data_IF_929557110817
#
_entry.id   IF_929557110817
#
_cell.length_a   1.000
_cell.length_b   1.000
_cell.length_c   1.000
_cell.angle_alpha   90.00
_cell.angle_beta   90.00
_cell.angle_gamma   90.00
#
_symmetry.space_group_name_H-M   'P 1'
#
loop_
_entity.id
_entity.type
_entity.pdbx_description
1 polymer ?
#
# COMPACT_ATOMS: atom_id res chain seq x y z
N UNK A 1 -15.56 14.71 7.91
CA UNK A 1 -14.94 14.68 6.86
C UNK A 1 -13.57 14.64 6.84
N UNK A 2 -13.69 13.24 6.87
CA UNK A 2 -12.19 12.47 7.04
C UNK A 2 -11.44 12.97 5.73
N UNK A 3 -10.04 13.45 6.23
CA UNK A 3 -9.37 14.04 5.40
C UNK A 3 -8.39 12.96 4.58
N UNK A 4 -8.36 12.92 3.44
CA UNK A 4 -7.70 11.34 2.89
C UNK A 4 -5.90 11.78 3.72
N UNK A 5 -5.46 10.49 4.04
CA UNK A 5 -4.42 10.44 4.77
C UNK A 5 -3.27 10.32 3.28
N UNK A 6 -2.61 11.19 3.94
CA UNK A 6 -0.99 11.46 3.28
C UNK A 6 -0.51 9.81 2.54
N UNK A 7 -0.09 9.84 1.60
CA UNK A 7 0.24 8.69 0.67
C UNK A 7 1.47 8.31 1.12
N UNK A 8 2.75 9.88 0.92
CA UNK A 8 3.75 9.35 1.10
C UNK A 8 4.25 9.39 2.82
N UNK A 9 3.30 9.03 3.82
CA UNK A 9 3.13 8.61 4.95
C UNK A 9 4.30 7.46 5.43
N UNK A 10 5.46 7.39 5.32
CA UNK A 10 6.37 6.03 5.99
C UNK A 10 5.65 5.29 6.95
N UNK A 11 4.52 6.22 8.03
CA UNK A 11 3.81 5.30 9.07
C UNK A 11 2.36 4.69 8.14
N UNK A 12 1.98 4.72 7.04
CA UNK A 12 0.49 4.93 6.47
C UNK A 12 0.52 3.32 6.62
N UNK A 13 -0.24 2.38 7.37
CA UNK A 13 -1.22 1.48 7.45
C UNK A 13 -1.35 1.08 5.90
N UNK A 14 -1.07 -0.33 6.03
CA UNK A 14 -1.95 -0.89 4.48
C UNK A 14 -3.44 -1.27 4.76
N UNK A 15 -3.85 -1.77 6.38
CA UNK A 15 -5.01 -1.49 6.38
C UNK A 15 -5.45 -0.09 5.90
N UNK A 16 -4.81 0.78 6.00
CA UNK A 16 -5.61 2.48 5.58
C UNK A 16 -5.43 2.80 4.38
N UNK A 17 -4.21 2.40 4.07
CA UNK A 17 -4.19 2.39 2.47
C UNK A 17 -5.18 1.98 1.34
N UNK A 18 -5.55 0.65 1.48
CA UNK A 18 -6.51 -0.29 0.92
C UNK A 18 -7.35 -0.02 1.60
N UNK A 19 -8.15 0.86 2.16
CA UNK A 19 -9.46 1.74 2.73
C UNK A 19 -9.56 3.00 1.66
N UNK A 20 -8.89 3.54 1.80
CA UNK A 20 -8.20 4.63 0.90
C UNK A 20 -8.20 4.85 -0.81
N UNK A 21 -7.78 3.74 -0.87
CA UNK A 21 -7.51 3.38 -2.62
C UNK A 21 -7.58 1.59 -2.50
N UNK A 22 -8.81 1.01 -2.96
CA UNK A 22 -8.68 -0.11 -2.84
C UNK A 22 -8.38 -0.50 -4.17
N UNK A 23 -7.80 -0.06 -5.41
CA UNK A 23 -7.44 -0.68 -6.57
C UNK A 23 -5.77 -0.70 -6.23
N UNK A 24 -4.92 -0.20 -5.34
CA UNK A 24 -3.93 -0.68 -5.00
C UNK A 24 -3.69 -2.20 -4.24
N UNK A 25 -4.80 -2.54 -3.92
CA UNK A 25 -5.16 -4.12 -3.76
C UNK A 25 -4.34 -5.31 -4.95
N UNK A 26 -4.52 -4.49 -6.24
CA UNK A 26 -4.30 -5.54 -7.28
C UNK A 26 -2.52 -5.59 -7.61
N UNK A 27 -1.66 -4.41 -6.80
CA UNK A 27 -0.30 -4.77 -6.84
C UNK A 27 0.40 -5.75 -6.12
N UNK A 28 -0.59 -5.58 -4.84
CA UNK A 28 0.06 -6.74 -3.99
C UNK A 28 -0.57 -8.36 -4.20
N UNK A 29 -1.42 -8.65 -4.77
CA UNK A 29 -2.38 -9.63 -5.14
C UNK A 29 -1.28 -10.46 -6.16
N UNK A 30 -1.22 -9.41 -7.38
CA UNK A 30 0.13 -9.99 -8.27
C UNK A 30 1.15 -10.39 -7.95
N UNK A 31 1.74 -10.15 -7.07
CA UNK A 31 2.98 -10.37 -6.05
C UNK A 31 2.60 -11.79 -5.53
N UNK A 32 1.60 -12.03 -5.19
CA UNK A 32 1.27 -12.75 -4.19
C UNK A 32 1.08 -12.55 -2.65
N UNK A 33 1.07 -10.95 -2.80
CA UNK A 33 1.55 -10.51 -0.89
C UNK A 33 -0.18 -10.93 -0.44
N UNK A 34 0.32 -11.49 0.99
CA UNK A 34 -0.80 -11.56 1.83
C UNK A 34 -1.78 -10.19 2.38
N UNK A 35 -0.83 -8.86 2.23
CA UNK A 35 -1.16 -8.13 3.04
C UNK A 35 -2.55 -7.84 2.98
N UNK A 36 -3.34 -7.90 2.02
CA UNK A 36 -4.68 -7.10 1.71
C UNK A 36 -5.76 -8.04 2.64
N UNK A 37 -5.35 -9.49 2.78
CA UNK A 37 -6.29 -10.21 3.89
C UNK A 37 -6.03 -10.58 4.58
N UNK A 38 -4.72 -10.03 5.44
CA UNK A 38 -3.74 -9.86 6.82
C UNK A 38 -4.60 -9.34 7.78
N UNK A 39 -4.33 -10.00 9.18
CA UNK A 39 -5.33 -9.30 9.99
C UNK A 39 -3.86 -8.58 10.79
N UNK A 40 -2.70 -8.47 10.22
CA UNK A 40 -1.70 -7.11 10.34
C UNK A 40 -1.48 -6.42 9.88
N UNK A 41 -2.15 -6.02 8.61
CA UNK A 41 -2.01 -5.18 7.78
C UNK A 41 -2.78 -3.82 8.70
N UNK A 42 -3.63 -3.53 9.74
CA UNK A 42 -3.36 -2.00 10.40
C UNK A 42 -2.31 -1.68 11.11
N UNK A 43 -0.89 -2.55 11.63
CA UNK A 43 0.05 -2.53 12.06
C UNK A 43 1.38 -2.28 11.15
N UNK A 44 1.22 -2.81 10.20
CA UNK A 44 2.17 -2.81 8.83
C UNK A 44 1.94 -1.45 7.62
N UNK A 45 3.23 -1.30 7.21
CA UNK A 45 3.45 -0.06 6.68
C UNK A 45 3.70 -0.52 5.01
N UNK A 46 3.84 -0.03 3.96
CA UNK A 46 4.41 -0.28 2.50
C UNK A 46 5.82 -0.59 2.65
N UNK A 47 6.60 0.09 3.84
CA UNK A 47 8.34 -0.31 3.87
C UNK A 47 8.28 -1.91 4.91
N UNK A 48 7.44 -1.95 5.73
CA UNK A 48 7.38 -3.53 6.28
C UNK A 48 6.85 -4.09 5.18
N UNK A 49 5.82 -4.28 3.98
CA UNK A 49 6.12 -5.04 3.73
C UNK A 49 6.76 -5.22 2.40
N UNK A 50 7.44 -4.11 1.71
CA UNK A 50 8.44 -3.86 1.23
C UNK A 50 10.03 -5.04 1.86
N UNK A 51 10.41 -5.12 3.17
CA UNK A 51 10.78 -5.85 4.02
C UNK A 51 10.48 -7.61 3.96
N UNK A 52 9.55 -7.77 4.43
CA UNK A 52 8.59 -8.77 4.51
C UNK A 52 8.92 -9.85 3.29
N UNK A 53 8.70 -9.08 1.80
CA UNK A 53 8.48 -9.44 0.35
C UNK A 53 10.02 -9.71 -0.60
N UNK A 54 10.97 -9.09 -0.07
CA UNK A 54 12.20 -8.68 -0.40
C UNK A 54 11.89 -7.65 -1.91
N UNK A 55 11.42 -6.75 -1.53
CA UNK A 55 11.22 -5.37 -2.58
C UNK A 55 11.59 -4.28 -2.60
N UNK A 56 12.33 -4.05 -3.68
CA UNK A 56 13.07 -2.49 -3.78
C UNK A 56 11.68 -1.46 -3.51
N UNK A 57 11.50 -0.77 -2.36
CA UNK A 57 10.45 -0.25 -1.93
C UNK A 57 10.13 1.28 -2.65
N UNK A 58 11.27 1.81 -3.16
CA UNK A 58 11.24 3.22 -4.12
C UNK A 58 10.67 2.55 -5.43
N UNK A 59 11.11 1.48 -5.84
CA UNK A 59 9.93 0.91 -7.21
C UNK A 59 8.58 0.68 -6.87
N UNK A 60 8.17 -0.22 -6.02
CA UNK A 60 7.02 -0.53 -5.47
C UNK A 60 6.03 0.92 -5.44
N UNK A 61 6.37 1.85 -4.25
CA UNK A 61 6.00 2.80 -4.15
C UNK A 61 5.84 4.21 -5.37
N UNK A 62 6.74 3.90 -6.58
CA UNK A 62 6.66 5.09 -7.62
C UNK A 62 5.35 4.07 -8.50
N UNK A 63 5.26 2.78 -8.41
CA UNK A 63 4.46 1.81 -8.93
C UNK A 63 3.12 2.26 -8.23
N UNK A 64 2.75 2.25 -7.23
CA UNK A 64 1.45 2.59 -6.27
C UNK A 64 1.26 3.96 -6.92
N UNK A 65 1.99 5.00 -6.45
CA UNK A 65 1.82 6.19 -6.91
C UNK A 65 1.13 6.71 -8.50
N UNK A 66 1.58 5.98 -9.37
CA UNK A 66 1.36 6.16 -11.07
C UNK A 66 -0.66 5.71 -11.00
N UNK A 67 -0.39 4.30 -10.18
CA UNK A 67 -2.31 4.06 -10.07
C UNK A 67 -2.89 4.98 -9.06
N UNK A 68 -2.52 5.65 -8.39
CA UNK A 68 -3.14 6.75 -7.65
C UNK A 68 -3.32 8.00 -8.24
N UNK A 69 -2.49 8.34 -9.52
CA UNK A 69 -2.77 9.82 -9.82
C UNK A 69 -3.36 9.23 -11.47
N UNK A 70 -3.30 8.02 -11.66
CA UNK A 70 -4.31 8.02 -13.41
C UNK A 70 -6.10 7.71 -13.03
N UNK A 71 -6.36 8.16 -11.44
CA UNK A 71 -7.80 8.13 -11.56
C UNK A 71 -7.85 9.54 -10.58
N UNK A 72 -7.11 10.72 -10.54
CA UNK A 72 -7.06 11.87 -10.67
C UNK A 72 -7.99 12.83 -11.78
#
# INVERSE_FOLDING_TARGET
>A
MRRRPDFDDPDLPLATLFATWPDLVEPFIARKMLCPGCLVAPFHTITDACEEYDLEEDAFRAELRARVAEKL
#
